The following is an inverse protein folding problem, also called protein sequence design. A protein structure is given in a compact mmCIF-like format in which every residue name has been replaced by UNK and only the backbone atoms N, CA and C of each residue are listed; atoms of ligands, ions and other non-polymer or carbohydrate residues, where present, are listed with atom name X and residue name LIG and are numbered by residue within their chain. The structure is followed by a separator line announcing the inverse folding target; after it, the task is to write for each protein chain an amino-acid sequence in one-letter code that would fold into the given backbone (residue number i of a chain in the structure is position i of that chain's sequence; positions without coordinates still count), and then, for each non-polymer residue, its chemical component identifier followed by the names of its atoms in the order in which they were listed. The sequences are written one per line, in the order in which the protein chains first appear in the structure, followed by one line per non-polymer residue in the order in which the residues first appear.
data_IF_736758792748
#
_entry.id   IF_736758792748
#
_cell.length_a   1.000
_cell.length_b   1.000
_cell.length_c   1.000
_cell.angle_alpha   90.00
_cell.angle_beta   90.00
_cell.angle_gamma   90.00
#
_symmetry.space_group_name_H-M   'P 1'
#
loop_
_entity.id
_entity.type
_entity.pdbx_description
1 polymer ?
#
# COMPACT_ATOMS: atom_id res chain seq x y z
N UNK A 1 -3.79 -3.30 -32.09
CA UNK A 1 -4.35 -4.41 -32.10
C UNK A 1 -4.09 -4.98 -30.40
N UNK A 2 -5.59 -5.78 -29.99
CA UNK A 2 -6.12 -5.21 -28.37
C UNK A 2 -5.25 -6.07 -27.64
N UNK A 3 -4.35 -5.28 -26.63
CA UNK A 3 -4.40 -5.86 -25.18
C UNK A 3 -5.30 -4.36 -24.58
N UNK A 4 -6.10 -4.09 -24.80
CA UNK A 4 -7.35 -3.69 -23.75
C UNK A 4 -8.35 -4.56 -23.34
N UNK A 5 -7.71 -5.09 -22.37
CA UNK A 5 -8.86 -5.94 -21.27
C UNK A 5 -8.49 -6.77 -20.01
N UNK A 6 -7.33 -7.41 -19.66
CA UNK A 6 -7.13 -8.23 -19.17
C UNK A 6 -6.58 -8.41 -17.99
N UNK A 7 -5.50 -7.24 -17.43
CA UNK A 7 -5.06 -7.10 -16.24
C UNK A 7 -5.53 -6.43 -15.53
N UNK A 8 -6.68 -6.36 -14.59
CA UNK A 8 -7.36 -5.21 -13.30
C UNK A 8 -6.58 -5.16 -12.29
N UNK A 9 -6.31 -3.94 -12.26
CA UNK A 9 -5.06 -3.34 -10.86
C UNK A 9 -5.07 -3.98 -9.78
N UNK A 10 -6.66 -4.07 -9.39
CA UNK A 10 -6.63 -4.87 -8.31
C UNK A 10 -5.53 -6.12 -7.89
N UNK A 11 -5.44 -7.35 -8.99
CA UNK A 11 -4.39 -8.42 -9.08
C UNK A 11 -3.13 -7.82 -8.46
N UNK A 12 -2.55 -6.74 -9.05
CA UNK A 12 -1.17 -6.45 -7.94
C UNK A 12 -1.24 -6.61 -6.72
N UNK A 13 -1.88 -6.05 -5.84
CA UNK A 13 -1.65 -6.47 -4.55
C UNK A 13 -1.84 -7.57 -3.68
N UNK A 14 -2.48 -8.26 -4.96
CA UNK A 14 -3.37 -9.76 -4.21
C UNK A 14 -2.30 -10.60 -4.35
N UNK A 15 -1.12 -10.29 -5.89
CA UNK A 15 -0.36 -11.50 -6.27
C UNK A 15 1.00 -11.02 -5.27
N UNK A 16 1.19 -9.32 -4.86
CA UNK A 16 2.16 -9.30 -3.98
C UNK A 16 1.83 -9.98 -2.34
N UNK A 17 0.56 -10.39 -1.76
CA UNK A 17 0.35 -10.07 -0.82
C UNK A 17 0.33 -12.19 -0.81
N UNK A 18 0.14 -12.70 -1.87
CA UNK A 18 0.06 -14.05 -1.48
C UNK A 18 1.82 -14.67 -2.01
N UNK A 19 2.57 -14.07 -2.67
CA UNK A 19 4.34 -14.13 -2.62
C UNK A 19 4.51 -14.30 -1.09
N UNK A 20 4.27 -12.48 -0.41
CA UNK A 20 4.80 -12.62 0.45
C UNK A 20 4.42 -13.71 1.60
N UNK A 21 3.11 -13.69 1.76
CA UNK A 21 2.31 -14.72 2.10
C UNK A 21 2.89 -16.11 1.87
N UNK A 22 3.29 -16.38 1.13
CA UNK A 22 3.72 -17.97 0.54
C UNK A 22 5.14 -18.36 0.94
N UNK A 23 5.87 -17.18 1.06
CA UNK A 23 7.44 -17.17 1.52
C UNK A 23 7.71 -17.19 2.81
N UNK A 24 6.33 -16.43 3.79
CA UNK A 24 6.61 -16.63 4.97
C UNK A 24 6.33 -17.81 5.72
N UNK A 25 4.71 -18.17 5.26
CA UNK A 25 4.30 -19.94 5.25
C UNK A 25 5.42 -20.56 5.19
N UNK A 26 6.19 -20.85 3.94
CA UNK A 26 7.49 -21.62 3.20
C UNK A 26 9.05 -21.73 4.09
N UNK A 27 9.24 -20.32 5.19
CA UNK A 27 10.10 -19.83 5.69
C UNK A 27 9.29 -20.74 7.01
N UNK A 28 8.33 -20.47 7.59
CA UNK A 28 7.42 -21.33 9.07
C UNK A 28 8.01 -22.94 8.78
N UNK A 29 7.17 -23.11 7.69
CA UNK A 29 7.02 -24.65 7.52
C UNK A 29 8.35 -25.34 7.58
N UNK A 30 9.02 -24.73 6.92
CA UNK A 30 10.64 -25.30 6.44
C UNK A 30 11.43 -25.39 7.82
N UNK A 31 11.03 -24.51 9.09
CA UNK A 31 12.13 -24.61 10.25
C UNK A 31 11.71 -25.32 10.98
N UNK A 32 9.90 -25.69 11.07
CA UNK A 32 8.96 -26.49 12.27
C UNK A 32 9.30 -27.69 10.97
N UNK A 33 8.96 -27.82 10.21
CA UNK A 33 8.55 -29.43 9.87
C UNK A 33 10.03 -30.06 9.24
N UNK A 34 10.92 -29.30 8.32
CA UNK A 34 12.04 -30.04 7.80
C UNK A 34 13.41 -29.77 9.05
N UNK A 35 13.12 -28.77 9.86
CA UNK A 35 14.24 -28.55 10.18
C UNK A 35 14.05 -28.80 11.94
N UNK A 36 12.90 -29.06 11.84
CA UNK A 36 12.29 -29.74 13.37
C UNK A 36 12.98 -28.45 14.54
N UNK A 37 12.53 -27.36 14.31
CA UNK A 37 13.02 -26.28 15.11
C UNK A 37 14.56 -26.10 15.22
N UNK A 38 15.54 -26.34 14.56
CA UNK A 38 16.81 -26.47 14.51
C UNK A 38 17.08 -25.01 15.36
N UNK A 39 18.23 -24.78 16.18
CA UNK A 39 18.71 -23.65 16.65
C UNK A 39 19.53 -23.24 16.02
N UNK A 40 19.75 -22.27 15.40
CA UNK A 40 20.74 -21.78 14.57
C UNK A 40 22.05 -21.44 15.04
N UNK A 41 23.51 -21.35 14.66
CA UNK A 41 24.47 -20.89 15.53
C UNK A 41 25.32 -19.59 15.71
N UNK A 42 23.96 -18.63 15.28
CA UNK A 42 23.98 -17.20 15.68
C UNK A 42 22.90 -17.25 16.36
N UNK A 43 21.98 -17.70 17.15
CA UNK A 43 21.45 -17.38 18.19
C UNK A 43 22.01 -17.85 19.14
N UNK A 44 21.80 -16.48 20.52
CA UNK A 44 21.71 -16.85 21.56
C UNK A 44 21.52 -18.26 21.99
N UNK A 45 22.21 -18.39 22.69
CA UNK A 45 22.25 -20.25 23.46
C UNK A 45 20.44 -20.24 24.39
N UNK A 46 20.14 -19.17 24.72
CA UNK A 46 18.56 -19.12 25.24
C UNK A 46 17.69 -19.26 24.78
N UNK A 47 17.44 -18.40 23.09
CA UNK A 47 16.71 -18.39 22.05
C UNK A 47 16.14 -20.19 21.89
N UNK A 48 14.66 -19.95 21.61
CA UNK A 48 13.82 -21.11 20.90
C UNK A 48 13.02 -20.65 20.04
N UNK A 49 12.71 -19.65 19.74
CA UNK A 49 12.14 -19.07 18.36
C UNK A 49 12.77 -18.15 17.52
N UNK A 50 13.31 -18.72 16.32
CA UNK A 50 14.22 -18.46 15.17
C UNK A 50 13.44 -16.96 14.55
N UNK A 51 13.78 -16.03 14.53
CA UNK A 51 13.39 -15.07 13.19
C UNK A 51 13.40 -15.23 12.00
N UNK A 52 12.53 -14.39 11.34
CA UNK A 52 12.54 -14.75 10.02
C UNK A 52 13.59 -14.74 9.03
N UNK A 53 14.39 -13.46 9.65
CA UNK A 53 15.53 -13.08 9.16
C UNK A 53 16.78 -14.33 8.80
N UNK A 54 16.39 -15.15 9.99
CA UNK A 54 17.51 -16.40 10.42
C UNK A 54 17.53 -17.08 9.62
N UNK A 55 16.12 -17.87 9.24
CA UNK A 55 15.97 -18.95 8.54
C UNK A 55 15.80 -18.53 7.17
N UNK A 56 16.09 -17.52 6.56
CA UNK A 56 16.18 -16.34 5.59
C UNK A 56 17.17 -16.21 5.06
N UNK A 57 18.35 -16.20 6.25
CA UNK A 57 19.65 -16.37 5.97
C UNK A 57 20.17 -18.04 6.06
N UNK A 58 20.08 -19.11 6.09
CA UNK A 58 19.90 -20.23 5.78
C UNK A 58 19.62 -20.56 4.57
N UNK A 59 19.74 -22.01 3.81
CA UNK A 59 18.92 -22.80 2.69
C UNK A 59 18.26 -22.16 1.94
N UNK A 60 16.99 -21.45 2.72
CA UNK A 60 16.38 -20.37 2.06
C UNK A 60 16.59 -19.32 1.61
N UNK A 61 18.00 -18.82 2.17
CA UNK A 61 18.02 -17.36 1.30
C UNK A 61 17.70 -17.08 0.40
N UNK A 62 17.66 -18.14 -0.82
CA UNK A 62 17.10 -17.46 -2.43
C UNK A 62 15.68 -16.93 -2.45
N UNK A 63 15.03 -18.06 -1.68
CA UNK A 63 13.50 -17.97 -1.80
C UNK A 63 12.88 -16.64 -1.04
N UNK A 64 13.87 -16.34 0.12
CA UNK A 64 13.61 -15.26 0.98
C UNK A 64 13.84 -13.70 0.36
N UNK A 65 14.97 -13.84 -0.30
CA UNK A 65 15.35 -12.65 -1.46
C UNK A 65 14.03 -12.61 -2.91
N UNK A 66 14.30 -13.76 -3.19
CA UNK A 66 13.62 -13.71 -4.70
C UNK A 66 11.74 -13.34 -4.23
N UNK A 67 11.41 -14.00 -2.85
CA UNK A 67 9.67 -13.33 -2.39
C UNK A 67 9.82 -11.97 -2.00
N UNK A 68 10.75 -11.72 -1.32
CA UNK A 68 11.35 -10.05 -0.92
C UNK A 68 11.22 -8.99 -2.05
N UNK A 69 11.84 -9.56 -3.15
CA UNK A 69 12.12 -8.68 -4.20
C UNK A 69 10.55 -8.76 -4.75
N UNK A 70 10.16 -9.82 -5.10
CA UNK A 70 8.55 -9.63 -6.00
C UNK A 70 7.50 -9.39 -5.32
N UNK A 71 7.27 -9.14 -3.81
CA UNK A 71 6.53 -8.53 -3.56
C UNK A 71 6.35 -7.37 -3.36
N UNK A 72 7.43 -6.77 -3.29
CA UNK A 72 7.88 -5.16 -2.71
C UNK A 72 7.79 -4.62 -4.15
N UNK A 73 8.42 -5.10 -5.47
CA UNK A 73 7.97 -4.34 -6.48
C UNK A 73 6.56 -4.44 -7.41
N UNK A 74 5.92 -5.54 -6.81
CA UNK A 74 4.16 -5.54 -7.07
C UNK A 74 3.79 -4.58 -5.92
N UNK A 75 3.86 -4.65 -5.08
CA UNK A 75 2.92 -3.54 -3.74
C UNK A 75 3.44 -1.71 -4.23
N UNK A 76 4.89 -1.92 -4.58
CA UNK A 76 5.26 -0.39 -5.12
C UNK A 76 4.74 0.00 -6.61
N UNK A 77 4.24 -1.24 -7.75
CA UNK A 77 3.15 -0.91 -8.87
C UNK A 77 1.90 -0.85 -8.31
N UNK A 78 1.48 -1.49 -6.91
CA UNK A 78 -0.20 -0.89 -7.06
C UNK A 78 -0.18 0.50 -6.23
N UNK A 79 0.95 1.02 -5.54
CA UNK A 79 1.14 2.69 -5.55
C UNK A 79 0.85 3.07 -6.48
N UNK A 80 1.93 2.94 -7.49
CA UNK A 80 1.80 3.60 -8.76
C UNK A 80 0.72 3.43 -9.59
N UNK A 81 -0.61 2.37 -9.54
CA UNK A 81 -1.80 2.28 -10.42
C UNK A 81 -1.96 3.02 -9.66
N UNK A 82 -2.68 3.14 -8.64
CA UNK A 82 -3.51 3.69 -7.70
C UNK A 82 -3.35 5.55 -7.91
N UNK A 83 -2.47 5.87 -7.86
CA UNK A 83 -1.82 7.29 -8.92
C UNK A 83 -2.18 7.52 -10.07
N UNK A 84 -1.39 6.56 -11.09
CA UNK A 84 -2.26 6.74 -12.50
C UNK A 84 -3.50 6.78 -12.44
N UNK A 85 -4.54 5.82 -11.54
CA UNK A 85 -6.03 5.80 -12.10
C UNK A 85 -6.37 7.07 -11.10
N UNK A 86 -5.65 7.65 -10.82
CA UNK A 86 -6.43 9.09 -9.72
C UNK A 86 -5.84 9.53 -10.75
N UNK A 87 -4.98 9.83 -11.25
CA UNK A 87 -4.68 11.14 -12.48
C UNK A 87 -5.59 11.10 -13.72
N UNK A 88 -5.78 9.57 -13.96
CA UNK A 88 -7.03 9.25 -15.62
C UNK A 88 -8.11 9.54 -15.00
N UNK A 89 -8.81 9.98 -14.21
CA UNK A 89 -10.10 10.13 -13.49
C UNK A 89 -10.75 8.92 -13.42
N UNK A 90 -9.73 7.56 -13.13
CA UNK A 90 -10.61 6.59 -12.88
C UNK A 90 -11.10 6.04 -11.78
N UNK A 91 -10.24 6.79 -10.56
CA UNK A 91 -10.55 6.55 -9.35
C UNK A 91 -10.41 8.49 -8.78
N UNK A 92 -11.09 8.87 -8.17
CA UNK A 92 -11.75 9.64 -7.31
C UNK A 92 -10.27 10.71 -7.59
N UNK A 93 -10.02 12.11 -8.30
CA UNK A 93 -9.07 12.80 -8.62
C UNK A 93 -8.55 13.40 -7.69
N UNK A 94 -7.28 13.71 -7.62
CA UNK A 94 -6.25 14.58 -6.46
C UNK A 94 -6.92 16.37 -7.50
N UNK A 95 -7.49 17.02 -6.36
CA UNK A 95 -8.36 18.36 -6.44
C UNK A 95 -7.07 18.95 -6.17
N UNK A 96 -6.20 19.08 -5.51
CA UNK A 96 -4.85 19.68 -4.75
C UNK A 96 -3.72 19.59 -4.90
N UNK A 97 -2.83 20.39 -5.03
CA UNK A 97 -1.63 20.13 -5.27
C UNK A 97 -1.01 19.44 -3.88
N UNK A 98 -1.75 20.15 -2.92
CA UNK A 98 -1.23 19.42 -1.78
C UNK A 98 -1.23 17.61 -1.64
N UNK A 99 -2.49 17.06 -1.95
CA UNK A 99 -2.47 15.48 -2.03
C UNK A 99 -1.50 15.41 -3.47
N UNK A 100 -1.55 16.23 -4.37
CA UNK A 100 -0.25 15.56 -5.24
C UNK A 100 1.08 15.20 -5.15
N UNK A 101 1.20 16.30 -3.97
CA UNK A 101 2.84 15.93 -3.18
C UNK A 101 2.65 15.52 -2.41
N UNK A 102 1.95 15.07 -1.25
CA UNK A 102 1.49 14.06 -0.70
C UNK A 102 1.64 12.40 -1.48
N UNK A 103 0.83 12.13 -2.65
CA UNK A 103 0.74 10.89 -2.92
C UNK A 103 2.62 10.68 -3.71
N UNK A 104 3.29 11.29 -4.45
CA UNK A 104 4.32 11.74 -4.41
C UNK A 104 5.61 11.00 -3.67
N UNK A 105 6.07 11.96 -2.58
CA UNK A 105 6.30 11.34 -1.32
C UNK A 105 5.70 9.89 -0.66
N UNK A 106 4.58 9.70 -0.56
CA UNK A 106 4.59 8.27 -0.30
C UNK A 106 5.54 7.50 -1.41
N UNK A 107 5.11 8.17 -2.77
CA UNK A 107 5.86 6.38 -3.62
C UNK A 107 7.06 6.76 -3.21
N UNK A 108 7.79 7.88 -2.87
CA UNK A 108 9.64 7.50 -2.74
C UNK A 108 9.72 7.16 -1.50
N UNK A 109 8.68 7.06 -0.59
CA UNK A 109 9.15 6.69 0.92
C UNK A 109 8.89 4.63 0.64
N UNK A 110 8.21 4.49 0.00
CA UNK A 110 7.60 3.16 -0.61
C UNK A 110 9.19 2.26 -1.32
N UNK A 111 9.65 3.37 -2.36
CA UNK A 111 10.39 3.15 -2.67
C UNK A 111 12.00 2.72 -1.96
N UNK A 112 12.29 3.94 -1.00
CA UNK A 112 13.29 3.39 -0.30
C UNK A 112 12.75 2.20 1.11
N UNK A 113 11.95 2.07 1.38
CA UNK A 113 11.06 0.78 1.84
C UNK A 113 11.26 -0.71 1.88
N UNK A 114 11.15 -0.19 0.13
CA UNK A 114 11.25 -1.42 -0.43
C UNK A 114 13.03 -1.80 -1.38
N UNK A 115 13.51 -0.95 -1.43
CA UNK A 115 15.10 -0.94 -1.51
C UNK A 115 15.62 -1.56 -0.04
N UNK A 116 15.72 -1.50 0.76
CA UNK A 116 15.42 -1.74 2.63
C UNK A 116 15.34 -2.93 2.28
N UNK A 117 14.19 -3.31 2.06
CA UNK A 117 14.01 -4.90 2.07
C UNK A 117 14.16 -5.97 1.42
N UNK A 118 15.02 -5.44 0.14
CA UNK A 118 15.47 -6.57 -1.11
C UNK A 118 17.15 -6.43 -0.07
N UNK A 119 17.25 -5.33 0.17
CA UNK A 119 18.94 -5.21 0.76
C UNK A 119 19.20 -5.96 2.23
N UNK A 120 18.00 -5.82 2.97
CA UNK A 120 18.21 -6.61 3.83
C UNK A 120 18.48 -8.17 3.48
N UNK A 121 17.30 -8.85 2.73
CA UNK A 121 17.36 -10.03 2.34
C UNK A 121 18.77 -10.46 1.50
N UNK A 122 19.56 -9.56 0.62
CA UNK A 122 20.83 -9.84 0.69
C UNK A 122 21.79 -9.97 1.50
N UNK A 123 21.72 -8.63 2.65
CA UNK A 123 22.77 -8.94 3.86
C UNK A 123 21.97 -9.31 4.97
N UNK A 124 22.44 -10.69 4.62
CA UNK A 124 21.90 -11.53 6.28
C UNK A 124 22.60 -11.17 7.43
N UNK A 125 21.76 -11.58 8.53
CA UNK A 125 21.79 -11.44 9.62
C UNK A 125 23.28 -12.63 10.14
N UNK A 126 23.70 -13.81 9.17
CA UNK A 126 24.83 -14.59 9.32
C UNK A 126 26.22 -14.07 9.13
N UNK A 127 26.63 -13.06 7.74
CA UNK A 127 27.63 -12.66 7.26
C UNK A 127 27.47 -10.86 7.56
N UNK A 128 26.14 -10.45 7.92
CA UNK A 128 26.45 -8.79 7.67
C UNK A 128 25.19 -8.10 8.88
N UNK A 129 25.23 -8.61 10.18
CA UNK A 129 24.25 -8.22 10.97
C UNK A 129 24.17 -6.40 11.17
N UNK A 130 24.88 -5.92 11.05
CA UNK A 130 25.10 -4.20 11.37
C UNK A 130 24.57 -3.66 9.90
N UNK A 131 24.83 -4.17 9.20
CA UNK A 131 24.09 -3.88 7.42
C UNK A 131 22.36 -4.25 7.76
N UNK A 132 22.08 -5.54 7.78
CA UNK A 132 20.88 -6.27 8.01
C UNK A 132 19.63 -5.23 8.99
N UNK A 133 20.30 -4.78 10.07
CA UNK A 133 19.89 -3.96 11.39
C UNK A 133 19.50 -2.76 10.23
N UNK A 134 20.42 -1.98 10.00
CA UNK A 134 19.99 -0.85 8.61
C UNK A 134 19.28 -0.90 8.00
N UNK A 135 19.19 -2.14 7.38
CA UNK A 135 18.71 -2.03 6.00
C UNK A 135 16.94 -2.33 6.50
N UNK A 136 16.76 -3.33 7.73
CA UNK A 136 15.55 -3.60 8.05
C UNK A 136 14.75 -2.04 8.77
N UNK A 137 15.68 -1.23 9.93
CA UNK A 137 15.26 -0.13 9.72
C UNK A 137 15.14 1.06 8.62
N UNK A 138 15.92 0.63 7.70
CA UNK A 138 15.09 1.70 6.37
C UNK A 138 13.48 1.13 5.84
N UNK A 139 13.66 -0.20 5.82
CA UNK A 139 12.43 -1.06 5.22
C UNK A 139 11.32 -0.32 5.82
N UNK A 140 11.16 -0.79 7.58
CA UNK A 140 10.03 -0.37 8.71
C UNK A 140 10.07 1.29 8.29
N UNK A 141 10.74 1.76 8.62
CA UNK A 141 10.66 3.50 8.54
C UNK A 141 10.15 4.14 7.24
N UNK A 142 10.41 3.37 6.09
CA UNK A 142 10.15 3.67 4.69
C UNK A 142 8.80 3.50 4.29
N UNK A 143 8.38 2.67 4.78
CA UNK A 143 7.18 1.54 4.87
C UNK A 143 6.30 2.72 5.48
N UNK A 144 6.37 2.88 6.65
CA UNK A 144 5.39 3.42 7.91
C UNK A 144 5.47 5.16 7.23
N UNK A 145 6.34 5.65 7.14
CA UNK A 145 6.49 6.93 6.81
C UNK A 145 5.71 6.98 5.32
N UNK A 146 5.88 6.36 4.23
CA UNK A 146 5.16 6.27 3.01
C UNK A 146 3.81 5.88 3.84
N UNK A 147 2.85 4.99 4.98
CA UNK A 147 1.22 4.53 4.72
C UNK A 147 1.24 5.80 5.74
N UNK A 148 1.75 6.79 6.71
CA UNK A 148 1.14 8.06 6.92
C UNK A 148 0.99 9.35 5.67
N UNK A 149 1.75 9.24 5.14
CA UNK A 149 1.11 10.15 3.86
C UNK A 149 0.09 9.97 2.62
N UNK A 150 -0.08 8.48 2.82
CA UNK A 150 -1.13 7.90 2.45
C UNK A 150 -2.36 8.23 3.10
N UNK A 151 -2.53 7.89 4.43
CA UNK A 151 -3.41 8.04 4.99
C UNK A 151 -3.51 9.40 5.22
N UNK A 152 -2.66 10.40 4.80
CA UNK A 152 -2.71 11.98 4.89
C UNK A 152 -3.37 12.57 3.83
N UNK A 153 -3.25 12.04 2.58
CA UNK A 153 -3.95 12.04 1.05
C UNK A 153 -5.26 11.58 1.06
N UNK A 154 -5.46 10.45 1.67
CA UNK A 154 -7.03 10.05 1.73
C UNK A 154 -7.62 10.82 2.56
N UNK A 155 -7.39 11.25 4.05
CA UNK A 155 -7.93 11.73 5.02
C UNK A 155 -8.32 13.48 4.23
N UNK A 156 -7.53 14.32 3.79
CA UNK A 156 -7.76 15.07 2.60
C UNK A 156 -8.74 14.77 1.53
N UNK A 157 -8.80 13.94 0.57
CA UNK A 157 -9.73 13.43 -0.35
C UNK A 157 -11.40 13.57 0.56
N UNK A 158 -11.28 12.98 1.46
CA UNK A 158 -12.11 12.50 2.50
C UNK A 158 -13.48 13.39 2.44
N UNK A 159 -12.81 14.61 2.78
CA UNK A 159 -13.01 15.27 3.36
C UNK A 159 -13.76 16.52 1.92
N UNK A 160 -13.34 16.61 1.00
CA UNK A 160 -13.81 17.11 -0.15
C UNK A 160 -14.98 15.91 -0.53
N UNK A 161 -14.79 14.46 -0.93
CA UNK A 161 -15.58 13.68 -1.00
C UNK A 161 -16.56 12.73 -0.46
N UNK A 162 -17.39 13.52 0.61
CA UNK A 162 -18.50 13.13 1.57
C UNK A 162 -19.16 12.04 1.26
N UNK A 163 -19.01 12.00 -0.03
CA UNK A 163 -20.35 10.94 -0.70
C UNK A 163 -19.65 9.51 -0.85
N UNK A 164 -18.30 9.42 -1.22
CA UNK A 164 -18.30 8.02 -1.15
C UNK A 164 -17.76 7.42 -0.37
N UNK A 165 -18.68 6.46 0.64
CA UNK A 165 -18.26 5.33 1.44
C UNK A 165 -17.07 4.22 1.42
N UNK A 166 -16.51 3.78 0.34
CA UNK A 166 -15.67 3.64 0.16
C UNK A 166 -14.22 3.77 0.32
N UNK A 167 -14.11 5.13 0.02
CA UNK A 167 -13.02 5.65 0.64
C UNK A 167 -12.76 5.92 1.65
N UNK A 168 -13.74 6.32 2.78
CA UNK A 168 -13.82 6.01 4.07
C UNK A 168 -13.42 4.82 4.60
N UNK A 169 -14.11 3.71 3.84
CA UNK A 169 -13.95 2.33 4.92
C UNK A 169 -12.33 2.07 4.58
N UNK A 170 -11.64 1.90 3.06
CA UNK A 170 -10.28 2.11 2.88
C UNK A 170 -9.41 3.04 3.84
N UNK A 171 -9.75 3.96 3.98
CA UNK A 171 -8.88 5.07 4.94
C UNK A 171 -8.79 4.56 6.26
N UNK A 172 -10.00 3.99 7.12
CA UNK A 172 -9.75 3.72 8.55
C UNK A 172 -9.79 2.07 8.34
N UNK A 173 -9.66 1.50 7.17
CA UNK A 173 -8.73 0.26 7.37
C UNK A 173 -7.46 0.30 7.15
N UNK A 174 -7.19 0.93 6.20
CA UNK A 174 -5.09 1.57 6.50
C UNK A 174 -5.01 2.18 7.71
N UNK A 175 -5.56 2.87 7.80
CA UNK A 175 -5.07 3.61 9.53
C UNK A 175 -4.66 2.29 10.61
N UNK A 176 -6.08 1.51 10.66
CA UNK A 176 -6.21 0.95 11.54
C UNK A 176 -4.69 -0.14 11.75
N UNK A 177 -4.34 -0.59 10.38
CA UNK A 177 -3.36 -1.64 9.81
C UNK A 177 -1.83 -0.54 10.25
N UNK A 178 -1.60 0.72 10.47
CA UNK A 178 -0.81 1.63 10.37
C UNK A 178 -0.27 1.39 11.44
N UNK A 179 -1.35 1.79 12.41
CA UNK A 179 -1.41 2.00 13.70
C UNK A 179 -1.08 0.97 14.94
N UNK A 180 -1.37 -0.37 14.28
CA UNK A 180 -1.16 -1.58 14.81
C UNK A 180 0.15 -1.74 14.47
N UNK A 181 1.10 -1.75 13.31
CA UNK A 181 2.32 -2.36 12.75
C UNK A 181 3.27 -1.38 13.24
N UNK A 182 2.66 0.11 13.59
CA UNK A 182 3.80 0.71 14.10
C UNK A 182 4.03 0.83 15.85
N UNK A 183 2.39 0.61 16.77
CA UNK A 183 2.59 0.21 17.69
C UNK A 183 3.61 -1.55 17.87
N UNK A 184 3.13 -2.35 17.05
CA UNK A 184 4.18 -3.83 17.67
C UNK A 184 5.73 -3.25 16.56
N UNK A 185 5.55 -2.61 15.90
CA UNK A 185 6.87 -2.24 15.67
C UNK A 185 7.80 -1.56 16.76
N UNK A 186 7.36 -0.61 17.72
CA UNK A 186 8.00 -0.24 18.89
C UNK A 186 8.07 -1.35 19.78
N UNK A 187 7.50 -2.03 20.29
CA UNK A 187 7.66 -3.09 20.92
C UNK A 187 8.73 -4.42 20.32
N UNK A 188 8.56 -4.51 18.79
CA UNK A 188 9.88 -5.17 18.42
C UNK A 188 10.94 -4.97 18.91
N UNK A 189 11.13 -3.46 18.51
CA UNK A 189 12.42 -2.93 18.93
C UNK A 189 12.78 -2.63 20.01
N UNK A 190 11.84 -2.15 20.87
CA UNK A 190 12.58 -2.05 22.33
C UNK A 190 12.51 -3.19 22.61
N UNK A 191 12.28 -5.22 22.46
CA UNK A 191 12.02 -5.90 22.67
C UNK A 191 14.06 -6.70 22.51
N UNK A 192 14.02 -5.70 21.46
CA UNK A 192 15.26 -6.67 20.06
C UNK A 192 16.60 -5.91 21.44
N UNK A 193 15.94 -4.72 21.35
CA UNK A 193 17.37 -3.64 22.45
C UNK A 193 17.38 -4.35 23.85
N UNK A 194 16.52 -5.01 24.22
CA UNK A 194 16.12 -5.20 25.46
C UNK A 194 17.22 -6.53 25.83
N UNK A 195 17.84 -7.56 24.85
CA UNK A 195 17.93 -9.06 24.63
C UNK A 195 17.01 -10.15 24.67
N UNK A 196 15.69 -9.41 24.59
CA UNK A 196 14.38 -10.31 24.58
C UNK A 196 14.44 -10.99 23.17
N UNK A 197 15.15 -11.72 23.47
CA UNK A 197 15.28 -11.91 21.45
C UNK A 197 14.12 -12.90 20.75
N UNK A 198 13.78 -13.90 21.92
CA UNK A 198 12.36 -14.96 21.97
C UNK A 198 10.89 -13.98 21.80
N UNK A 199 11.26 -13.22 22.01
CA UNK A 199 9.69 -12.40 22.11
C UNK A 199 9.92 -11.34 20.99
N UNK A 200 11.31 -10.45 20.74
CA UNK A 200 11.42 -10.30 19.58
C UNK A 200 11.27 -10.55 17.94
N UNK A 201 11.66 -12.34 18.16
CA UNK A 201 10.96 -12.93 16.98
C UNK A 201 9.60 -13.37 16.79
N UNK A 202 8.96 -13.61 17.96
CA UNK A 202 7.52 -13.26 18.06
C UNK A 202 7.00 -12.29 17.05
N UNK A 203 7.35 -11.03 17.72
CA UNK A 203 6.75 -10.12 17.37
C UNK A 203 7.06 -9.48 15.57
N UNK A 204 8.19 -9.76 15.36
CA UNK A 204 8.60 -10.10 13.97
C UNK A 204 7.72 -10.63 12.98
N UNK A 205 7.85 -12.09 13.08
CA UNK A 205 6.75 -12.65 12.53
C UNK A 205 5.12 -12.64 12.82
N UNK A 206 4.32 -11.48 13.82
CA UNK A 206 3.42 -11.14 13.42
C UNK A 206 3.40 -9.95 12.86
N UNK A 207 4.49 -8.88 12.84
CA UNK A 207 4.38 -8.09 12.22
C UNK A 207 4.27 -8.04 10.88
N UNK A 208 5.08 -9.36 10.19
CA UNK A 208 5.13 -9.76 9.14
C UNK A 208 3.65 -10.46 8.18
N UNK A 209 3.07 -11.36 9.29
CA UNK A 209 1.36 -11.80 8.97
C UNK A 209 0.96 -10.67 8.60
N UNK A 210 0.92 -9.50 9.18
CA UNK A 210 0.09 -8.12 9.41
C UNK A 210 0.02 -7.26 8.13
N UNK A 211 1.45 -7.58 8.13
CA UNK A 211 1.63 -6.56 6.77
C UNK A 211 1.19 -7.17 5.93
N UNK A 212 0.71 -8.64 5.11
CA UNK A 212 0.32 -9.41 4.05
C UNK A 212 -1.44 -8.99 4.07
N UNK A 213 -1.74 -8.56 5.34
CA UNK A 213 -3.42 -7.72 5.35
C UNK A 213 -3.11 -6.60 4.86
N UNK A 214 -2.41 -5.56 5.37
CA UNK A 214 -2.18 -4.56 5.02
C UNK A 214 -1.72 -4.16 3.23
N UNK A 215 -0.83 -5.21 2.59
CA UNK A 215 -0.92 -5.50 1.45
C UNK A 215 -2.00 -5.22 0.63
N UNK A 216 -2.82 -7.11 1.36
CA UNK A 216 -4.42 -6.78 0.65
C UNK A 216 -5.30 -5.35 1.00
N UNK A 217 -5.31 -4.73 2.04
CA UNK A 217 -6.18 -3.50 1.90
C UNK A 217 -6.12 -2.52 0.71
N UNK A 218 -4.82 -2.70 -0.03
CA UNK A 218 -5.29 -1.80 -1.36
C UNK A 218 -5.93 -2.26 -2.30
N UNK A 219 -6.37 -3.73 -2.73
CA UNK A 219 -7.08 -4.06 -3.22
C UNK A 219 -8.66 -3.16 -3.17
N UNK A 220 -9.29 -2.42 -2.14
CA UNK A 220 -10.22 -1.58 -1.67
C UNK A 220 -9.97 -0.82 -2.69
N UNK A 221 -9.18 -0.21 -2.71
CA UNK A 221 -8.86 1.08 -3.68
C UNK A 221 -8.70 0.83 -5.24
N UNK A 222 -8.57 0.02 -5.72
CA UNK A 222 -7.96 -0.32 -6.72
C UNK A 222 -9.42 -1.33 -7.71
N UNK A 223 -9.97 -1.90 -6.61
CA UNK A 223 -11.60 -2.56 -7.03
C UNK A 223 -12.18 -1.32 -7.67
N UNK A 224 -12.62 -0.33 -7.22
CA UNK A 224 -13.58 0.48 -7.91
C UNK A 224 -13.10 0.84 -9.67
N UNK A 225 -11.50 0.93 -9.68
CA UNK A 225 -11.15 1.01 -11.11
C UNK A 225 -11.72 0.15 -12.47
N UNK A 226 -12.06 -1.07 -11.58
CA UNK A 226 -12.55 -2.27 -12.62
C UNK A 226 -13.92 -1.59 -13.64
N UNK A 227 -14.96 -0.69 -12.49
CA UNK A 227 -15.97 0.02 -13.07
C UNK A 227 -16.05 1.16 -13.97
N UNK A 228 -15.13 1.63 -13.73
CA UNK A 228 -14.23 3.00 -14.56
C UNK A 228 -13.78 2.97 -15.82
N UNK A 229 -13.73 1.96 -15.97
CA UNK A 229 -12.91 1.53 -17.71
C UNK A 229 -13.50 2.08 -18.62
N UNK A 230 -14.86 2.96 -18.89
CA UNK A 230 -15.61 3.30 -19.96
C UNK A 230 -15.24 4.73 -19.52
N UNK A 231 -14.84 5.50 -20.85
CA UNK A 231 -14.35 7.03 -20.78
C UNK A 231 -15.65 8.27 -20.14
N UNK A 232 -17.44 6.96 -19.98
CA UNK A 232 -17.82 8.01 -19.72
C UNK A 232 -18.68 7.45 -18.18
N UNK A 233 -17.93 6.85 -17.40
CA UNK A 233 -17.87 6.30 -16.51
C UNK A 233 -16.60 6.71 -15.48
N UNK A 234 -16.12 7.83 -15.90
CA UNK A 234 -15.13 8.35 -15.21
C UNK A 234 -15.29 9.28 -14.30
N UNK A 235 -14.60 10.19 -13.50
CA UNK A 235 -14.30 11.17 -12.24
C UNK A 235 -14.25 12.60 -13.71
N UNK A 236 -14.74 13.08 -13.79
CA UNK A 236 -15.18 14.38 -14.63
C UNK A 236 -14.18 15.24 -13.88
N UNK A 237 -12.86 15.59 -14.40
CA UNK A 237 -11.60 16.69 -13.83
C UNK A 237 -12.24 18.39 -13.85
N UNK A 238 -12.28 18.50 -12.72
CA UNK A 238 -12.84 19.70 -12.31
C UNK A 238 -12.18 21.10 -13.09
N UNK A 239 -11.07 20.32 -14.17
CA UNK A 239 -10.38 21.51 -15.49
C UNK A 239 -11.67 21.38 -16.77
N UNK A 240 -12.55 20.17 -16.72
CA UNK A 240 -13.19 20.57 -17.89
C UNK A 240 -14.55 21.37 -18.17
N UNK A 241 -14.52 21.48 -16.43
CA UNK A 241 -15.63 22.80 -16.22
C UNK A 241 -15.64 24.02 -16.03
N UNK A 242 -14.04 24.12 -15.93
CA UNK A 242 -13.57 25.68 -16.17
C UNK A 242 -13.71 26.20 -17.43
N UNK A 243 -12.99 24.91 -18.34
CA UNK A 243 -12.64 25.54 -19.67
C UNK A 243 -14.64 25.19 -20.66
N UNK A 244 -15.59 24.48 -20.24
CA UNK A 244 -17.09 24.62 -20.83
C UNK A 244 -17.67 26.11 -20.35
N UNK A 245 -17.29 26.39 -19.08
CA UNK A 245 -17.25 27.78 -18.61
C UNK A 245 -16.52 28.99 -18.95
N UNK A 246 -15.71 28.35 -19.56
CA UNK A 246 -14.97 29.69 -20.41
C UNK A 246 -15.14 29.67 -21.77
N UNK A 247 -15.73 28.53 -22.64
CA UNK A 247 -15.86 28.21 -23.84
C UNK A 247 -17.19 28.66 -24.21
N UNK A 248 -18.07 28.91 -22.78
CA UNK A 248 -19.21 29.47 -23.23
C UNK A 248 -19.84 30.80 -23.34
N UNK A 249 -18.64 31.47 -23.20
CA UNK A 249 -18.92 33.00 -22.90
C UNK A 249 -18.21 34.22 -24.37
N UNK A 250 -18.19 33.59 -25.51
CA UNK A 250 -17.87 34.24 -26.95
C UNK A 250 -18.72 33.24 -27.79
N UNK A 251 -19.84 34.36 -28.03
CA UNK A 251 -21.19 33.83 -29.07
C UNK A 251 -22.30 34.95 -28.77
N UNK A 252 -22.21 36.31 -29.03
CA UNK A 252 -23.62 37.25 -29.93
C UNK A 252 -24.21 37.13 -29.06
N UNK A 253 -24.82 38.58 -29.17
CA UNK A 253 -25.54 39.51 -28.91
C UNK A 253 -27.42 38.83 -28.91
N UNK A 254 -27.95 39.42 -27.80
CA UNK A 254 -29.40 40.17 -28.40
C UNK A 254 -30.82 38.87 -27.91
N UNK A 255 -31.07 38.62 -26.55
CA UNK A 255 -32.68 38.20 -26.03
C UNK A 255 -33.33 38.36 -25.02
N UNK A 256 -33.63 39.52 -24.67
CA UNK A 256 -34.59 39.61 -23.86
C UNK A 256 -35.03 38.48 -22.97
N UNK A 257 -34.88 37.55 -22.53
CA UNK A 257 -35.78 36.69 -21.72
C UNK A 257 -36.03 36.19 -19.97
N UNK A 258 -36.80 36.10 -19.11
CA UNK A 258 -36.78 35.98 -18.29
C UNK A 258 -36.67 34.11 -17.87
N UNK A 259 -35.49 33.87 -17.34
CA UNK A 259 -35.41 32.48 -16.97
C UNK A 259 -35.58 32.92 -15.26
N UNK A 260 -37.13 32.19 -14.90
CA UNK A 260 -36.88 31.73 -13.42
C UNK A 260 -35.89 30.60 -12.62
N UNK A 261 -35.28 30.65 -12.37
CA UNK A 261 -34.35 30.14 -11.34
C UNK A 261 -35.34 29.17 -11.16
N UNK A 262 -34.95 27.37 -11.37
CA UNK A 262 -35.51 26.77 -10.69
C UNK A 262 -34.07 25.58 -10.12
N UNK A 263 -32.92 25.83 -9.31
CA UNK A 263 -32.93 25.18 -8.46
C UNK A 263 -34.06 24.14 -7.76
N UNK A 264 -34.11 22.92 -8.05
CA UNK A 264 -35.32 22.02 -7.69
C UNK A 264 -35.23 20.68 -8.45
N UNK A 265 -34.72 20.01 -9.36
CA UNK A 265 -34.85 18.83 -9.75
C UNK A 265 -33.75 18.22 -10.53
N UNK A 266 -32.92 17.61 -10.00
CA UNK A 266 -32.22 16.15 -10.28
C UNK A 266 -31.67 15.42 -9.10
N UNK A 267 -32.44 15.25 -7.99
CA UNK A 267 -32.07 14.45 -6.77
C UNK A 267 -32.61 13.05 -7.93
N UNK A 268 -31.83 12.09 -8.40
CA UNK A 268 -32.05 10.38 -8.35
C UNK A 268 -31.46 10.43 -9.83
N UNK A 269 -30.30 9.22 -9.39
CA UNK A 269 -30.43 8.01 -9.84
C UNK A 269 -28.60 7.69 -9.56
N UNK A 270 -28.60 7.15 -8.46
CA UNK A 270 -27.53 6.16 -8.02
C UNK A 270 -27.55 5.45 -6.76
N UNK A 271 -28.94 4.84 -6.80
CA UNK A 271 -29.21 4.02 -6.07
C UNK A 271 -28.35 2.71 -6.08
N UNK A 272 -27.51 2.14 -5.53
CA UNK A 272 -26.12 1.24 -5.06
C UNK A 272 -27.16 0.35 -4.57
N UNK A 273 -27.20 -0.83 -5.06
CA UNK A 273 -27.46 -2.26 -4.72
C UNK A 273 -25.98 -3.04 -5.04
#
# INVERSE_FOLDING_TARGET
MAAKGFVSYWILPVFSALVWLGMLLGLLLYWVVDTNSEHYSYMDSDDNIAFISDIGASKLKPLFIAGSAVTTVFLNLSFAAERLLRHNGRLVPNTTVKEKVLSVISIIFAIIGMCGLILLSIFDTHHHHKLHDIFLFLFIAGYIISAIFICWEYQQLGLYNRQHRILRISFWVKLTFVIVEFILAIIFVSTNWSDNENVAAVFEWIIAFIFTFYILSFVIDLLPAVHTKAPASRFSKALEHEMESAGSQDGNSGHMGSYRNDYGRNNNRYTFQ
#
